data_IF_478017196693
#
_entry.id   IF_478017196693
#
_cell.length_a   1.000
_cell.length_b   1.000
_cell.length_c   1.000
_cell.angle_alpha   90.00
_cell.angle_beta   90.00
_cell.angle_gamma   90.00
#
_symmetry.space_group_name_H-M   'P 1'
#
loop_
_entity.id
_entity.type
_entity.pdbx_description
1 polymer ?
#
# COMPACT_ATOMS: atom_id res chain seq x y z
N UNK A 1 -20.48 -14.36 22.99
CA UNK A 1 -20.11 -12.50 22.34
C UNK A 1 -19.02 -12.24 22.10
N UNK A 2 -19.31 -11.78 20.56
CA UNK A 2 -18.12 -11.63 19.92
C UNK A 2 -17.75 -9.90 20.39
N UNK A 3 -16.33 -9.59 20.76
CA UNK A 3 -15.98 -8.59 21.26
C UNK A 3 -15.88 -7.73 19.68
N UNK A 4 -16.36 -6.27 19.23
CA UNK A 4 -15.92 -6.15 18.39
C UNK A 4 -14.21 -5.50 18.23
N UNK A 5 -13.73 -6.20 17.52
CA UNK A 5 -12.25 -5.51 17.50
C UNK A 5 -11.96 -4.23 17.68
N UNK A 6 -11.95 -3.59 18.62
CA UNK A 6 -11.37 -2.07 19.33
C UNK A 6 -10.04 -1.74 18.91
N UNK A 7 -10.25 -0.73 19.18
CA UNK A 7 -8.73 0.49 18.80
C UNK A 7 -7.37 -0.55 18.43
N UNK A 8 -7.25 -1.25 19.67
CA UNK A 8 -5.87 -2.72 19.79
C UNK A 8 -5.55 -2.81 18.33
N UNK A 9 -7.00 -3.44 17.84
CA UNK A 9 -6.14 -4.06 16.70
C UNK A 9 -5.55 -2.95 15.33
N UNK A 10 -5.76 -1.91 14.98
CA UNK A 10 -5.18 -1.33 14.25
C UNK A 10 -4.15 -0.57 14.86
N UNK A 11 -3.83 -0.26 15.74
CA UNK A 11 -2.23 -0.33 16.36
C UNK A 11 -1.48 -1.09 16.56
N UNK A 12 -2.02 -2.68 16.60
CA UNK A 12 -0.98 -3.72 16.15
C UNK A 12 -0.95 -4.03 14.92
N UNK A 13 -1.74 -3.84 14.14
CA UNK A 13 -1.25 -3.90 12.70
C UNK A 13 -0.45 -2.59 12.70
N UNK A 14 -0.47 -1.40 13.08
CA UNK A 14 0.79 -0.80 12.42
C UNK A 14 2.30 -1.06 12.87
N UNK A 15 2.13 -1.78 13.79
CA UNK A 15 3.29 -2.20 14.67
C UNK A 15 3.64 -3.32 13.84
N UNK A 16 2.81 -4.45 13.32
CA UNK A 16 3.50 -5.12 12.58
C UNK A 16 3.71 -5.12 11.12
N UNK A 17 3.56 -3.73 10.53
CA UNK A 17 3.97 -3.11 9.30
C UNK A 17 5.60 -2.57 9.46
N UNK A 18 5.82 -1.76 11.00
CA UNK A 18 6.92 -1.49 11.29
C UNK A 18 7.79 -3.09 11.71
N UNK A 19 7.48 -3.78 12.06
CA UNK A 19 8.39 -5.19 12.62
C UNK A 19 8.39 -5.96 11.73
N UNK A 20 7.88 -6.22 10.38
CA UNK A 20 7.99 -6.55 9.30
C UNK A 20 8.34 -6.30 7.91
N UNK A 21 8.83 -4.68 8.26
CA UNK A 21 9.82 -3.74 7.41
C UNK A 21 11.38 -3.88 7.24
N UNK A 22 11.63 -4.69 6.44
CA UNK A 22 13.35 -5.34 5.95
C UNK A 22 13.45 -4.36 4.76
N UNK A 23 13.23 -3.86 4.30
CA UNK A 23 14.01 -3.04 3.04
C UNK A 23 14.86 -1.98 3.60
N UNK A 24 15.83 -2.38 3.24
CA UNK A 24 17.62 -1.39 3.27
C UNK A 24 17.37 -0.11 2.72
N UNK A 25 16.80 0.14 1.50
CA UNK A 25 16.52 1.11 0.86
C UNK A 25 15.62 1.79 1.88
N UNK A 26 14.49 1.62 2.38
CA UNK A 26 13.30 2.42 3.08
C UNK A 26 14.51 3.00 4.57
N UNK A 27 15.40 2.15 4.89
CA UNK A 27 15.85 2.31 6.42
C UNK A 27 16.71 3.26 6.21
N UNK A 28 17.70 3.50 4.76
CA UNK A 28 18.30 4.17 4.24
C UNK A 28 17.98 5.23 4.04
N UNK A 29 17.05 5.99 3.58
CA UNK A 29 16.39 6.85 2.83
C UNK A 29 15.84 7.56 4.24
N UNK A 30 14.91 7.27 5.56
CA UNK A 30 14.72 7.30 6.52
C UNK A 30 16.05 8.49 7.45
N UNK A 31 16.93 6.92 7.60
CA UNK A 31 18.13 7.95 7.98
C UNK A 31 18.81 8.85 7.31
N UNK A 32 19.00 8.73 6.23
CA UNK A 32 19.15 10.23 4.94
C UNK A 32 18.40 11.81 5.22
N UNK A 33 16.88 11.38 5.35
CA UNK A 33 15.94 12.58 5.29
C UNK A 33 15.24 13.03 6.35
N UNK A 34 15.82 12.00 7.70
CA UNK A 34 14.83 11.99 8.85
C UNK A 34 16.00 12.19 10.47
N UNK A 35 16.03 13.49 10.89
CA UNK A 35 16.34 13.63 12.53
C UNK A 35 15.92 12.47 13.10
N UNK A 36 14.53 12.26 12.93
CA UNK A 36 14.21 10.93 13.57
C UNK A 36 13.37 9.85 12.55
N UNK A 37 14.37 8.59 12.44
CA UNK A 37 13.89 7.96 11.59
C UNK A 37 12.61 6.87 11.83
N UNK A 38 12.81 6.82 13.24
CA UNK A 38 11.45 6.11 13.95
C UNK A 38 10.14 6.93 13.68
N UNK A 39 9.95 8.23 13.35
CA UNK A 39 9.12 9.19 13.77
C UNK A 39 8.69 9.74 12.55
N UNK A 40 7.75 9.42 11.56
CA UNK A 40 7.87 9.36 9.82
C UNK A 40 7.23 11.00 10.16
N UNK A 41 7.10 11.99 9.30
CA UNK A 41 6.28 12.78 9.33
C UNK A 41 5.79 13.52 8.08
N UNK A 42 4.76 13.29 7.53
CA UNK A 42 4.01 13.07 5.95
C UNK A 42 4.30 15.05 5.68
N UNK A 43 4.21 14.98 4.61
CA UNK A 43 4.48 16.32 3.65
C UNK A 43 2.97 16.56 3.38
N UNK A 44 2.78 17.89 3.77
CA UNK A 44 1.33 18.58 3.76
C UNK A 44 0.96 18.16 2.26
N UNK A 45 1.22 18.24 1.20
CA UNK A 45 0.98 18.11 0.12
C UNK A 45 0.74 15.78 0.12
N UNK A 46 1.37 15.20 0.67
CA UNK A 46 1.10 13.51 0.87
C UNK A 46 -0.25 14.15 1.74
N UNK A 47 -0.36 14.45 2.85
CA UNK A 47 -1.51 13.80 3.23
C UNK A 47 -2.52 14.64 2.92
N UNK A 48 -2.90 15.96 2.26
CA UNK A 48 -3.78 15.98 1.68
C UNK A 48 -4.06 15.21 0.72
N UNK A 49 -3.72 14.19 0.31
CA UNK A 49 -3.67 12.96 -1.16
C UNK A 49 -4.77 12.26 -0.17
N UNK A 50 -3.64 11.61 0.90
CA UNK A 50 -4.34 10.43 1.32
C UNK A 50 -5.33 10.49 2.59
N UNK A 51 -5.16 11.58 3.05
CA UNK A 51 -6.26 11.70 4.08
C UNK A 51 -7.80 12.07 3.74
N UNK A 52 -8.85 11.18 4.57
CA UNK A 52 -10.08 11.09 3.78
C UNK A 52 -11.15 12.51 3.89
N UNK A 53 -11.68 12.78 2.66
CA UNK A 53 -12.30 14.16 2.79
C UNK A 53 -12.90 15.03 4.15
N UNK A 54 -13.64 14.08 5.01
CA UNK A 54 -14.24 14.32 5.97
C UNK A 54 -13.37 14.09 7.61
N UNK A 55 -12.11 13.90 7.07
CA UNK A 55 -10.96 14.00 8.40
C UNK A 55 -10.34 15.27 8.98
N UNK A 56 -10.13 15.34 10.07
CA UNK A 56 -9.38 16.52 10.87
C UNK A 56 -8.02 16.59 9.53
N UNK A 57 -8.01 18.58 9.50
CA UNK A 57 -7.11 18.68 8.42
C UNK A 57 -6.06 18.56 9.41
N UNK A 58 -5.92 18.02 10.99
CA UNK A 58 -4.04 17.76 11.35
C UNK A 58 -3.76 16.22 10.95
N UNK A 59 -2.52 16.43 10.38
CA UNK A 59 -1.77 14.82 10.76
C UNK A 59 -1.76 14.12 11.22
N UNK A 60 -1.52 12.91 11.33
CA UNK A 60 -1.73 11.46 12.66
C UNK A 60 -0.33 12.05 13.64
N UNK A 61 -0.18 11.54 14.91
CA UNK A 61 0.77 11.78 15.66
C UNK A 61 1.94 10.75 14.90
N UNK A 62 3.09 10.89 14.85
CA UNK A 62 4.15 9.74 14.56
C UNK A 62 4.45 8.34 15.07
N UNK A 63 3.82 8.46 16.16
CA UNK A 63 3.60 7.10 16.72
C UNK A 63 2.23 6.18 16.26
N UNK A 64 1.57 6.91 15.59
CA UNK A 64 0.28 6.47 15.43
C UNK A 64 0.34 6.45 13.70
N UNK A 65 1.44 6.40 12.94
CA UNK A 65 1.55 6.26 11.48
C UNK A 65 2.52 5.18 11.01
N UNK A 66 2.41 4.63 10.13
CA UNK A 66 3.78 3.42 9.52
C UNK A 66 3.64 4.26 7.88
N UNK A 67 4.87 4.53 7.90
CA UNK A 67 5.29 4.67 6.08
C UNK A 67 6.55 4.14 5.80
N UNK A 68 6.34 3.28 4.59
CA UNK A 68 7.32 2.35 4.47
C UNK A 68 7.70 2.03 2.83
N UNK A 69 8.53 2.42 2.65
CA UNK A 69 8.99 2.57 0.77
C UNK A 69 9.14 1.21 0.28
N UNK A 70 9.17 0.87 -0.98
CA UNK A 70 9.22 -0.64 -1.41
C UNK A 70 8.32 -1.42 -0.77
N UNK A 71 7.50 -1.67 -0.10
CA UNK A 71 6.97 -2.20 0.92
C UNK A 71 6.43 -3.38 0.52
N UNK A 72 6.78 -4.86 0.91
CA UNK A 72 6.46 -6.61 0.36
C UNK A 72 5.33 -6.56 0.48
N UNK A 73 4.11 -7.52 -0.12
CA UNK A 73 3.44 -7.25 -0.32
C UNK A 73 2.30 -9.03 0.60
N UNK A 74 3.93 -9.76 0.76
CA UNK A 74 3.60 -10.94 1.30
C UNK A 74 4.07 -9.74 3.08
N UNK A 75 4.89 -9.25 2.85
CA UNK A 75 4.64 -8.61 4.54
C UNK A 75 3.18 -7.86 4.78
N UNK A 76 2.52 -6.90 4.13
CA UNK A 76 1.48 -6.73 3.88
C UNK A 76 0.95 -7.47 4.52
N UNK A 77 0.49 -8.74 3.98
CA UNK A 77 -0.29 -9.72 4.39
C UNK A 77 -0.24 -10.55 5.84
N UNK A 78 1.06 -10.48 6.10
CA UNK A 78 1.42 -10.49 7.05
C UNK A 78 1.03 -10.00 8.66
N UNK A 79 1.39 -8.49 8.50
CA UNK A 79 0.82 -7.59 9.14
C UNK A 79 -0.76 -7.75 9.41
N UNK A 80 -1.21 -8.16 8.69
CA UNK A 80 -3.57 -8.03 8.36
C UNK A 80 -3.83 -9.09 8.73
N UNK A 81 -3.01 -10.75 8.66
CA UNK A 81 -3.40 -11.43 9.06
C UNK A 81 -2.67 -11.68 10.54
N UNK A 82 -1.90 -11.38 11.52
CA UNK A 82 -1.47 -11.45 12.66
C UNK A 82 -1.75 -10.48 13.70
N UNK A 83 -2.93 -9.56 13.22
CA UNK A 83 -3.19 -8.87 14.88
C UNK A 83 -3.28 -9.58 16.23
N UNK A 84 -2.47 -9.69 17.25
CA UNK A 84 -2.21 -10.08 18.48
C UNK A 84 -1.16 -11.62 18.75
N UNK A 85 -0.69 -11.62 17.73
CA UNK A 85 0.36 -12.94 17.95
C UNK A 85 1.79 -12.23 18.15
N UNK A 86 2.26 -11.43 18.27
CA UNK A 86 3.14 -10.83 18.35
C UNK A 86 3.74 -10.78 19.70
N UNK A 87 2.59 -10.27 20.71
CA UNK A 87 2.57 -9.91 22.32
C UNK A 87 3.37 -11.07 23.05
N UNK A 88 2.93 -11.98 22.77
CA UNK A 88 3.08 -13.46 23.79
C UNK A 88 4.42 -14.02 23.37
N UNK A 89 5.26 -13.43 23.79
CA UNK A 89 7.14 -14.45 23.72
C UNK A 89 7.34 -15.05 23.07
N UNK A 90 7.37 -14.53 21.25
CA UNK A 90 8.42 -15.94 20.53
C UNK A 90 8.03 -16.99 20.27
N UNK A 91 7.39 -17.79 21.29
CA UNK A 91 7.30 -19.06 21.21
C UNK A 91 5.98 -19.90 21.24
N UNK A 92 4.85 -18.90 21.00
CA UNK A 92 4.20 -19.69 20.51
C UNK A 92 3.40 -19.79 19.01
N UNK A 93 4.42 -20.79 18.81
CA UNK A 93 4.39 -21.14 16.70
C UNK A 93 2.75 -21.42 16.61
N UNK A 94 2.15 -20.53 16.24
CA UNK A 94 1.17 -20.31 15.27
C UNK A 94 1.00 -21.19 13.84
N UNK A 95 0.64 -22.64 14.07
CA UNK A 95 0.59 -23.66 12.93
C UNK A 95 0.73 -22.56 11.60
N UNK A 96 1.33 -22.57 10.69
CA UNK A 96 1.50 -22.04 9.33
C UNK A 96 0.19 -22.54 8.57
N UNK A 97 -0.90 -22.32 8.99
CA UNK A 97 -2.35 -23.16 8.86
C UNK A 97 -3.08 -21.46 7.83
N UNK A 98 -2.78 -22.21 5.90
CA UNK A 98 -3.65 -20.99 5.47
C UNK A 98 -4.59 -21.10 5.63
N UNK A 99 -5.41 -20.11 5.51
CA UNK A 99 -7.07 -19.69 5.52
C UNK A 99 -7.75 -20.64 4.90
N UNK A 100 -8.96 -20.87 5.34
CA UNK A 100 -9.87 -22.24 4.53
C UNK A 100 -10.07 -22.22 2.93
N UNK A 101 -10.31 -20.70 2.75
CA UNK A 101 -10.23 -19.86 1.57
C UNK A 101 -8.99 -20.40 0.47
N UNK A 102 -7.55 -20.35 0.96
CA UNK A 102 -6.66 -20.39 0.27
C UNK A 102 -6.46 -21.81 0.44
N UNK A 103 -6.76 -23.03 1.34
CA UNK A 103 -6.09 -24.08 0.98
C UNK A 103 -7.08 -24.86 -0.50
N UNK A 104 -8.89 -24.47 -0.75
CA UNK A 104 -9.22 -24.74 -1.93
C UNK A 104 -8.82 -24.37 -2.96
N UNK A 105 -7.67 -23.17 -2.72
CA UNK A 105 -7.39 -22.51 -4.13
C UNK A 105 -6.38 -23.28 -4.50
N UNK A 106 -6.11 -24.43 -4.49
CA UNK A 106 -4.63 -25.48 -5.05
C UNK A 106 -4.16 -25.13 -6.18
N UNK A 107 -5.16 -25.08 -6.89
CA UNK A 107 -5.17 -24.54 -8.54
C UNK A 107 -5.18 -23.30 -8.66
N UNK A 108 -4.63 -22.02 -8.28
CA UNK A 108 -5.54 -20.95 -8.29
C UNK A 108 -4.23 -20.32 -9.04
N UNK A 109 -4.59 -19.31 -10.17
CA UNK A 109 -3.48 -18.99 -10.59
C UNK A 109 -2.45 -18.08 -10.05
N UNK A 110 -3.22 -17.09 -8.89
CA UNK A 110 -2.53 -16.03 -8.01
C UNK A 110 -3.09 -16.64 -6.22
N UNK A 111 -2.54 -16.13 -5.71
CA UNK A 111 -2.75 -16.35 -3.87
C UNK A 111 -2.10 -15.09 -3.29
N UNK A 112 -2.85 -14.65 -1.96
CA UNK A 112 -2.33 -13.31 -1.29
C UNK A 112 -0.84 -13.85 -1.01
N UNK A 113 -0.07 -14.79 -0.46
CA UNK A 113 1.21 -14.77 -0.39
C UNK A 113 1.94 -15.62 -1.95
N UNK A 114 2.68 -15.11 -2.71
CA UNK A 114 3.79 -15.65 -3.37
C UNK A 114 4.80 -15.75 -3.15
N UNK A 115 5.47 -16.11 -3.95
CA UNK A 115 7.05 -16.21 -3.76
C UNK A 115 7.63 -15.27 -4.94
N UNK A 116 7.23 -14.60 -5.92
CA UNK A 116 7.29 -13.17 -6.33
C UNK A 116 7.24 -11.82 -5.76
N UNK A 117 8.28 -11.15 -5.78
CA UNK A 117 8.60 -10.05 -5.57
C UNK A 117 7.14 -8.90 -6.25
N UNK A 118 6.61 -8.63 -5.65
CA UNK A 118 5.54 -7.74 -5.86
C UNK A 118 5.48 -6.36 -4.49
N UNK A 119 5.95 -5.72 -4.55
CA UNK A 119 5.95 -4.21 -3.74
C UNK A 119 4.94 -3.18 -3.75
N UNK A 120 4.93 -2.52 -2.80
CA UNK A 120 4.38 -0.87 -3.14
C UNK A 120 5.37 -0.01 -3.01
N UNK A 121 5.59 1.13 -3.68
CA UNK A 121 6.27 1.71 -3.73
C UNK A 121 6.61 2.53 -2.79
N UNK A 122 5.57 2.99 -2.26
CA UNK A 122 5.27 3.75 -0.94
C UNK A 122 3.78 3.12 0.10
N UNK A 123 3.64 2.68 0.94
CA UNK A 123 2.68 2.24 2.08
C UNK A 123 2.70 3.25 3.29
N UNK A 124 1.28 3.86 3.35
CA UNK A 124 0.57 4.43 4.80
C UNK A 124 0.10 4.22 5.12
N UNK A 125 -0.01 3.72 6.56
CA UNK A 125 -0.99 3.36 7.48
C UNK A 125 -0.90 4.17 8.63
N UNK A 126 -2.44 4.90 8.84
CA UNK A 126 -2.71 5.30 10.41
C UNK A 126 -4.17 5.40 10.75
N UNK A 127 -4.09 5.57 11.91
CA UNK A 127 -5.95 5.42 12.55
C UNK A 127 -6.26 6.86 12.50
N UNK A 128 -7.31 6.62 11.96
CA UNK A 128 -8.13 7.79 11.36
C UNK A 128 -9.72 7.77 12.42
N UNK A 129 -10.57 8.46 12.04
CA UNK A 129 -11.67 9.52 13.17
C UNK A 129 -12.37 7.68 12.71
N UNK A 130 -12.63 7.56 14.66
CA UNK A 130 -13.16 6.24 15.37
C UNK A 130 -12.57 4.94 14.72
N UNK A 131 -10.92 5.32 15.49
CA UNK A 131 -10.23 3.92 15.18
C UNK A 131 -10.20 3.49 13.84
N UNK A 132 -10.51 4.20 12.63
CA UNK A 132 -10.19 3.37 11.37
C UNK A 132 -9.43 3.07 11.14
N UNK A 133 -8.94 2.33 10.76
CA UNK A 133 -7.52 1.81 9.77
C UNK A 133 -7.56 2.07 8.37
N UNK A 134 -6.72 3.43 7.99
CA UNK A 134 -6.59 3.84 6.52
C UNK A 134 -5.40 3.21 6.21
N UNK A 135 -5.21 2.37 5.01
CA UNK A 135 -4.01 1.47 4.51
C UNK A 135 -3.93 2.72 2.85
N UNK A 136 -3.13 3.69 2.60
CA UNK A 136 -2.98 4.62 1.18
C UNK A 136 -1.78 3.53 0.32
N UNK A 137 -1.94 2.74 -0.55
CA UNK A 137 -1.08 2.47 -1.16
C UNK A 137 -0.85 2.57 -2.45
N UNK A 138 0.79 3.73 -2.62
CA UNK A 138 0.66 4.88 -3.25
C UNK A 138 2.01 4.40 -4.07
N UNK A 139 1.09 3.96 -5.75
CA UNK A 139 2.70 3.47 -6.91
C UNK A 139 2.86 4.70 -7.56
N UNK A 140 4.28 5.02 -7.64
CA UNK A 140 4.69 5.86 -8.17
C UNK A 140 5.62 5.68 -9.88
N UNK A 141 5.11 6.45 -10.85
CA UNK A 141 5.55 6.42 -11.86
C UNK A 141 6.01 7.87 -12.67
N UNK A 142 7.51 8.07 -13.10
CA UNK A 142 7.55 9.17 -13.41
C UNK A 142 7.87 9.39 -15.19
N UNK A 143 7.80 8.22 -15.90
CA UNK A 143 8.66 8.30 -16.96
C UNK A 143 8.26 7.42 -18.13
N UNK A 144 7.61 5.93 -17.66
CA UNK A 144 6.72 5.41 -17.96
C UNK A 144 5.35 5.02 -18.06
N UNK A 145 4.45 5.18 -19.46
CA UNK A 145 3.15 4.93 -19.02
C UNK A 145 2.69 3.76 -17.90
N UNK A 146 1.40 3.97 -17.23
CA UNK A 146 0.41 2.64 -16.46
C UNK A 146 0.43 1.58 -17.73
N UNK A 147 1.41 0.51 -17.24
CA UNK A 147 1.09 -0.95 -17.82
C UNK A 147 -0.21 -1.91 -17.60
N UNK A 148 -1.36 -1.87 -18.31
CA UNK A 148 -2.51 -2.11 -17.59
C UNK A 148 -2.32 -3.55 -17.19
N UNK A 149 -1.28 -4.25 -17.45
CA UNK A 149 -0.81 -5.98 -17.05
C UNK A 149 -0.09 -5.84 -15.99
N UNK A 150 0.91 -4.58 -15.74
CA UNK A 150 1.24 -5.25 -14.35
C UNK A 150 0.76 -4.24 -13.26
N UNK A 151 -0.16 -3.14 -13.83
CA UNK A 151 -1.29 -2.90 -12.92
C UNK A 151 -2.66 -3.75 -12.09
N UNK A 152 -3.04 -4.38 -13.53
CA UNK A 152 -4.12 -5.66 -12.91
C UNK A 152 -3.01 -7.00 -12.04
N UNK A 153 -1.97 -7.24 -12.72
CA UNK A 153 -1.60 -8.18 -11.49
C UNK A 153 -1.26 -7.97 -9.90
N UNK A 154 -0.98 -6.59 -9.69
CA UNK A 154 -0.57 -5.80 -8.46
C UNK A 154 -2.11 -5.54 -7.69
N UNK A 155 -2.80 -5.17 -7.97
CA UNK A 155 -4.49 -4.93 -7.58
C UNK A 155 -5.28 -6.57 -7.70
N UNK A 156 -5.19 -7.04 -8.62
CA UNK A 156 -5.36 -9.01 -8.27
C UNK A 156 -4.61 -9.12 -7.22
N UNK A 157 -3.50 -9.19 -6.33
CA UNK A 157 -2.86 -9.59 -5.37
C UNK A 157 -3.80 -8.98 -4.02
N UNK A 158 -3.40 -7.59 -4.46
CA UNK A 158 -4.27 -6.91 -3.29
C UNK A 158 -5.31 -7.16 -2.56
N UNK A 159 -6.61 -7.55 -4.05
CA UNK A 159 -7.75 -7.69 -4.26
C UNK A 159 -7.94 -9.04 -3.12
N UNK A 160 -7.17 -10.33 -3.22
CA UNK A 160 -6.57 -11.37 -2.52
C UNK A 160 -6.40 -11.35 -0.93
N UNK A 161 -5.30 -10.55 -0.89
CA UNK A 161 -5.34 -9.87 0.27
C UNK A 161 -6.13 -9.33 1.16
N UNK A 162 -6.76 -8.11 0.34
CA UNK A 162 -8.08 -7.63 1.25
C UNK A 162 -8.84 -8.22 1.54
N UNK A 163 -9.41 -9.67 1.10
CA UNK A 163 -10.30 -10.71 1.65
C UNK A 163 -10.03 -11.42 2.07
N UNK A 164 -8.33 -11.48 2.46
CA UNK A 164 -8.19 -12.55 3.32
C UNK A 164 -8.24 -12.24 4.90
N UNK A 165 -8.29 -10.84 4.95
CA UNK A 165 -8.37 -9.79 6.31
C UNK A 165 -9.26 -9.67 6.43
N UNK A 166 -10.11 -9.47 5.73
CA UNK A 166 -11.82 -9.22 6.18
C UNK A 166 -12.22 -10.64 6.74
N UNK A 167 -11.68 -11.81 5.93
CA UNK A 167 -11.97 -13.52 6.49
C UNK A 167 -11.77 -13.83 8.14
N UNK A 168 -10.65 -12.88 8.61
CA UNK A 168 -10.43 -12.77 9.94
C UNK A 168 -11.45 -13.02 10.99
N UNK A 169 -11.23 -13.43 12.22
CA UNK A 169 -12.24 -13.63 13.35
C UNK A 169 -11.54 -12.37 14.57
N UNK A 170 -10.32 -12.20 14.12
CA UNK A 170 -9.43 -10.26 14.31
C UNK A 170 -9.73 -9.08 13.28
N UNK A 171 -10.46 -9.19 12.09
CA UNK A 171 -10.63 -7.93 11.09
C UNK A 171 -11.36 -7.07 12.05
N UNK A 172 -10.54 -6.48 13.53
CA UNK A 172 -10.27 -4.92 13.95
C UNK A 172 -10.77 -4.05 12.07
N UNK A 173 -10.79 -3.08 12.81
CA UNK A 173 -11.69 -2.03 12.49
C UNK A 173 -11.69 -2.04 10.75
N UNK A 174 -12.98 -1.23 10.07
CA UNK A 174 -13.27 -1.42 9.25
C UNK A 174 -11.92 -0.90 8.32
N UNK A 175 -11.02 -1.43 7.32
CA UNK A 175 -9.66 -0.70 6.95
C UNK A 175 -10.74 -0.08 5.68
N UNK A 176 -9.80 1.23 5.62
CA UNK A 176 -10.04 1.96 4.52
C UNK A 176 -9.07 2.03 3.83
N UNK A 177 -9.08 1.24 2.70
CA UNK A 177 -7.93 1.13 1.41
C UNK A 177 -8.36 2.30 0.61
N UNK A 178 -7.11 2.31 0.18
CA UNK A 178 -7.12 3.99 -0.83
C UNK A 178 -5.50 3.00 -1.60
N UNK A 179 -5.79 3.25 -3.00
CA UNK A 179 -4.50 2.72 -4.03
C UNK A 179 -4.16 4.23 -4.56
N UNK A 180 -3.19 4.48 -4.90
CA UNK A 180 -3.00 6.16 -5.45
C UNK A 180 -1.98 5.88 -6.79
N UNK A 181 -2.07 6.86 -7.48
CA UNK A 181 -1.52 6.78 -8.71
C UNK A 181 -0.42 7.83 -8.76
N UNK A 182 0.55 8.02 -8.19
CA UNK A 182 1.66 9.33 -7.94
C UNK A 182 2.40 9.42 -9.15
N UNK A 183 2.04 9.87 -10.83
CA UNK A 183 2.88 10.85 -11.37
C UNK A 183 2.54 12.09 -12.04
N UNK A 184 3.51 12.66 -12.76
CA UNK A 184 3.85 14.19 -13.17
C UNK A 184 1.89 14.37 -14.29
N UNK A 185 1.85 13.14 -15.14
CA UNK A 185 0.42 12.99 -15.55
C UNK A 185 -0.35 12.11 -15.26
N UNK A 186 -1.72 12.26 -15.17
CA UNK A 186 -2.83 11.35 -14.99
C UNK A 186 -2.62 9.90 -16.10
N UNK A 187 -2.93 8.59 -15.77
CA UNK A 187 -3.04 7.77 -16.59
C UNK A 187 -3.79 7.91 -17.98
N UNK A 188 -3.30 7.80 -18.84
CA UNK A 188 -4.10 7.61 -20.14
C UNK A 188 -5.26 7.00 -20.39
N UNK A 189 -6.00 7.19 -20.95
CA UNK A 189 -7.48 6.26 -21.22
C UNK A 189 -7.21 4.96 -21.95
N UNK A 190 -6.19 4.67 -22.16
CA UNK A 190 -5.70 3.27 -22.67
C UNK A 190 -4.90 2.49 -21.42
N UNK A 191 -4.74 2.84 -20.55
CA UNK A 191 -3.65 2.46 -19.75
C UNK A 191 -4.94 2.03 -18.73
N UNK A 192 -6.18 2.35 -18.74
CA UNK A 192 -6.89 1.79 -17.96
C UNK A 192 -8.27 2.12 -18.51
N UNK A 193 -8.04 1.43 -20.14
CA UNK A 193 -9.83 1.35 -20.83
C UNK A 193 -10.80 0.61 -19.69
N UNK A 194 -11.95 1.34 -20.41
CA UNK A 194 -13.16 1.24 -19.54
C UNK A 194 -13.44 -0.86 -19.57
N UNK A 195 -12.93 -1.05 -20.41
CA UNK A 195 -12.83 -2.87 -20.15
C UNK A 195 -12.35 -3.46 -19.39
N UNK A 196 -11.31 -3.32 -19.21
CA UNK A 196 -9.90 -3.28 -17.81
C UNK A 196 -10.44 -2.83 -16.51
N UNK A 197 -11.16 -1.71 -16.01
CA UNK A 197 -11.43 -0.57 -15.79
C UNK A 197 -12.64 -1.87 -14.96
N UNK A 198 -13.77 -2.73 -15.59
CA UNK A 198 -14.61 -3.22 -16.02
C UNK A 198 -14.38 -4.42 -15.06
N UNK A 199 -13.45 -5.47 -15.54
CA UNK A 199 -12.70 -6.36 -14.24
C UNK A 199 -12.01 -5.74 -13.61
N UNK A 200 -12.00 -4.88 -12.80
CA UNK A 200 -11.14 -4.66 -11.65
C UNK A 200 -12.34 -4.52 -10.38
N UNK A 201 -11.58 -4.82 -9.07
CA UNK A 201 -12.17 -5.12 -8.14
C UNK A 201 -13.24 -4.14 -7.43
N UNK A 202 -14.35 -4.19 -6.80
CA UNK A 202 -15.44 -2.77 -6.66
C UNK A 202 -14.86 -1.72 -5.86
N UNK A 203 -13.97 -2.14 -5.28
CA UNK A 203 -13.19 -1.16 -3.94
C UNK A 203 -12.30 -0.25 -4.58
N UNK A 204 -11.79 -0.87 -5.85
CA UNK A 204 -10.54 -0.06 -7.16
C UNK A 204 -11.92 0.59 -7.81
N UNK A 205 -12.87 0.23 -8.76
CA UNK A 205 -13.42 0.89 -9.71
C UNK A 205 -14.42 2.20 -9.64
N UNK A 206 -14.31 2.87 -7.65
CA UNK A 206 -15.32 3.59 -7.27
C UNK A 206 -15.10 4.83 -8.05
N UNK A 207 -14.10 4.83 -8.66
CA UNK A 207 -14.00 6.04 -9.40
C UNK A 207 -14.90 6.87 -10.27
N UNK A 208 -15.13 8.14 -9.67
CA UNK A 208 -15.81 9.40 -10.42
C UNK A 208 -16.74 10.19 -10.04
N UNK A 209 -16.17 9.72 -8.46
CA UNK A 209 -17.14 11.17 -7.64
C UNK A 209 -16.65 10.92 -6.08
N UNK A 210 -16.62 11.60 -5.76
CA UNK A 210 -16.36 12.38 -3.99
C UNK A 210 -16.41 10.91 -3.23
N UNK A 211 -15.54 10.29 -2.74
CA UNK A 211 -15.15 8.89 -2.33
C UNK A 211 -14.42 7.96 -2.73
N UNK A 212 -13.90 7.95 -3.61
CA UNK A 212 -13.10 6.91 -4.88
C UNK A 212 -11.68 6.13 -3.59
N UNK A 213 -11.62 4.98 -4.02
CA UNK A 213 -10.38 4.09 -3.07
C UNK A 213 -8.91 4.50 -4.42
N UNK A 214 -9.26 4.20 -5.57
CA UNK A 214 -8.62 4.87 -6.72
C UNK A 214 -7.92 6.35 -6.90
N UNK A 215 -6.67 6.59 -6.85
CA UNK A 215 -7.28 8.53 -6.77
C UNK A 215 -5.85 8.74 -7.24
N UNK A 216 -5.53 9.69 -8.53
CA UNK A 216 -3.92 9.67 -9.14
C UNK A 216 -4.02 11.62 -8.04
N UNK A 217 -3.08 11.37 -7.89
CA UNK A 217 -2.05 13.07 -7.27
C UNK A 217 -0.79 13.08 -8.35
N UNK A 218 -0.99 14.37 -8.96
CA UNK A 218 0.04 14.74 -9.45
C UNK A 218 1.64 15.27 -9.01
N UNK A 219 3.00 14.77 -8.89
CA UNK A 219 3.57 15.46 -8.51
C UNK A 219 3.59 17.30 -8.62
N UNK A 220 3.99 17.90 -7.94
CA UNK A 220 4.10 19.74 -7.75
C UNK A 220 4.65 19.96 -9.28
N UNK A 221 4.59 21.06 -9.41
CA UNK A 221 5.23 21.55 -10.76
C UNK A 221 7.32 21.66 -10.63
N UNK A 222 7.77 20.67 -9.80
CA UNK A 222 8.80 20.30 -9.73
C UNK A 222 9.14 19.44 -10.92
N UNK A 223 10.23 20.14 -11.21
CA UNK A 223 11.48 19.87 -12.29
C UNK A 223 12.48 18.42 -12.55
N UNK A 224 11.49 17.28 -12.75
CA UNK A 224 11.97 16.18 -12.92
C UNK A 224 13.15 15.97 -13.35
N UNK A 225 14.22 15.32 -13.14
CA UNK A 225 15.17 15.03 -14.42
C UNK A 225 15.33 13.37 -14.45
N UNK A 226 15.46 12.87 -15.20
CA UNK A 226 15.26 11.45 -15.51
C UNK A 226 16.45 11.22 -16.51
N UNK A 227 16.94 10.01 -15.95
CA UNK A 227 18.11 9.01 -16.62
C UNK A 227 17.43 8.36 -18.03
N UNK A 228 17.95 8.76 -19.14
CA UNK A 228 17.73 7.62 -20.88
C UNK A 228 18.41 6.98 -20.76
N UNK A 229 18.51 5.79 -21.77
CA UNK A 229 19.42 5.57 -22.13
C UNK A 229 19.45 6.03 -23.55
N UNK A 230 20.23 6.43 -24.31
CA UNK A 230 20.62 7.00 -25.56
C UNK A 230 20.08 6.06 -26.69
N UNK A 231 20.22 4.92 -26.80
CA UNK A 231 19.64 3.67 -27.55
C UNK A 231 19.34 2.46 -26.87
N UNK A 232 18.85 1.28 -27.51
CA UNK A 232 18.52 0.29 -26.62
C UNK A 232 19.96 -0.48 -27.00
N UNK A 233 20.85 -0.29 -27.57
CA UNK A 233 22.16 -1.00 -27.49
C UNK A 233 23.14 0.01 -27.35
N UNK A 234 23.23 1.61 -26.90
CA UNK A 234 24.32 2.54 -26.55
C UNK A 234 24.77 2.36 -25.11
N UNK A 235 25.95 2.35 -24.53
CA UNK A 235 26.41 2.55 -23.47
C UNK A 235 26.11 3.92 -22.82
N UNK A 236 25.63 4.92 -23.70
CA UNK A 236 25.86 5.97 -22.94
C UNK A 236 24.23 6.33 -22.54
N UNK A 237 24.73 7.34 -21.19
CA UNK A 237 22.94 7.66 -20.73
C UNK A 237 22.85 9.13 -20.58
N UNK A 238 22.28 9.60 -20.98
CA UNK A 238 21.49 11.43 -20.69
C UNK A 238 20.44 11.37 -19.58
N UNK A 239 20.68 12.68 -18.69
CA UNK A 239 19.98 12.94 -17.79
C UNK A 239 18.91 14.16 -18.65
N UNK A 240 17.63 14.31 -18.38
CA UNK A 240 17.09 15.07 -19.15
C UNK A 240 16.39 15.96 -18.09
N UNK A 241 15.51 16.68 -18.48
CA UNK A 241 14.52 17.43 -18.06
C UNK A 241 12.89 16.83 -18.36
N UNK A 242 12.38 16.70 -17.10
CA UNK A 242 10.81 16.23 -17.78
C UNK A 242 9.86 17.22 -17.14
#
# INVERSE_FOLDING_TARGET
MTQDPGPETAEQIIKNLHNFNRKERDHLMKFALSDSPSQPQLSKGLWRAIRPENSRRQRPNPDGIFVGMDYHLNWLYAALMLPGTYEQDGMRHQPNQWPEYARTQKHAKRLPIEGNQEDVDLLVAFTGDKDMLHLALIEAKLTSGWNSKQFRSKVGRLNLIRKAARGQKYAGPDIHWQFILASPKPPENGAFSETSLAEMPRWIKAESKEGSSLRHFAFGPERFYQVKRESSKGHYWQVQLI
#
